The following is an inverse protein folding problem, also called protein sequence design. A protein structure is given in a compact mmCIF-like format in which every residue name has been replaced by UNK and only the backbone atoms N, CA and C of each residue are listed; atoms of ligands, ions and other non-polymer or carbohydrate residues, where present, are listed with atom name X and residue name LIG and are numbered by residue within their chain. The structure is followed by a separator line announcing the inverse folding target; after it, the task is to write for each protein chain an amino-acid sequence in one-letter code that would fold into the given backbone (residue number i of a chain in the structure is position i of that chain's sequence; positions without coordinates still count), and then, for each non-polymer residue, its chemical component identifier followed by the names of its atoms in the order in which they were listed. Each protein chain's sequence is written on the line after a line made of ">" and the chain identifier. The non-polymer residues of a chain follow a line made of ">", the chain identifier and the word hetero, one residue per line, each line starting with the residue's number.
data_IF_306435711383
#
_entry.id   IF_306435711383
#
_cell.length_a   1.000
_cell.length_b   1.000
_cell.length_c   1.000
_cell.angle_alpha   90.00
_cell.angle_beta   90.00
_cell.angle_gamma   90.00
#
_symmetry.space_group_name_H-M   'P 1'
#
loop_
_entity.id
_entity.type
_entity.pdbx_description
1 polymer ?
#
# COMPACT_ATOMS: atom_id res chain seq x y z
N UNK A 1 -12.47 3.61 -8.20
CA UNK A 1 -11.90 3.00 -7.74
C UNK A 1 -12.12 2.87 -6.20
N UNK A 2 -11.67 1.94 -5.40
CA UNK A 2 -12.03 1.70 -3.72
C UNK A 2 -10.71 1.52 -3.51
N UNK A 3 -10.28 2.03 -2.02
CA UNK A 3 -9.24 1.71 -1.95
C UNK A 3 -9.53 2.06 -0.06
N UNK A 4 -9.23 0.32 -0.01
CA UNK A 4 -9.30 -0.26 1.60
C UNK A 4 -8.02 -0.21 2.39
N UNK A 5 -7.34 0.11 3.50
CA UNK A 5 -6.39 -0.13 3.77
C UNK A 5 -6.30 -0.37 6.09
N UNK A 6 -5.80 -1.41 5.71
CA UNK A 6 -5.65 -1.69 7.10
C UNK A 6 -4.74 -1.28 7.82
N UNK A 7 -4.68 -0.29 9.02
CA UNK A 7 -3.90 -0.07 9.96
C UNK A 7 -2.75 -0.71 10.69
N UNK A 8 -2.23 -0.34 11.43
CA UNK A 8 -1.13 -1.44 12.80
C UNK A 8 -1.92 -1.64 13.44
N UNK A 9 -3.52 -1.14 13.82
CA UNK A 9 -3.70 -1.53 15.21
C UNK A 9 -5.21 -2.38 14.61
N UNK A 10 -4.90 -2.54 13.68
CA UNK A 10 -6.48 -3.07 12.47
C UNK A 10 -7.56 -2.38 12.03
N UNK A 11 -7.46 -1.23 12.69
CA UNK A 11 -8.70 -0.88 11.75
C UNK A 11 -8.35 -0.25 10.61
N UNK A 12 -10.14 -0.48 9.92
CA UNK A 12 -10.14 -0.29 8.70
C UNK A 12 -10.44 1.36 8.34
N UNK A 13 -9.63 1.50 7.17
CA UNK A 13 -9.56 3.17 6.57
C UNK A 13 -10.09 3.03 4.76
N UNK A 14 -10.69 4.01 4.69
CA UNK A 14 -11.18 3.93 3.02
C UNK A 14 -10.63 5.26 2.73
N UNK A 15 -9.77 5.24 1.56
CA UNK A 15 -9.28 6.30 1.08
C UNK A 15 -9.92 6.96 -0.61
N UNK A 16 -10.01 7.76 -0.38
CA UNK A 16 -10.72 8.47 -2.23
C UNK A 16 -9.39 8.32 -2.93
N UNK A 17 -9.86 7.69 -4.31
CA UNK A 17 -9.02 7.69 -5.93
C UNK A 17 -7.82 8.51 -5.93
N UNK A 18 -8.34 10.41 -5.40
CA UNK A 18 -8.09 11.02 -5.69
C UNK A 18 -6.35 11.19 -5.02
N UNK A 19 -6.56 10.26 -3.83
CA UNK A 19 -5.38 10.39 -2.83
C UNK A 19 -4.22 9.93 -3.31
N UNK A 20 -4.28 8.81 -4.08
CA UNK A 20 -3.17 8.21 -5.07
C UNK A 20 -2.63 9.19 -5.97
N UNK A 21 -1.00 9.32 -5.74
CA UNK A 21 -0.27 9.60 -6.31
C UNK A 21 0.61 8.33 -6.93
N UNK A 22 0.76 8.61 -8.38
CA UNK A 22 1.22 7.63 -9.57
C UNK A 22 3.02 7.75 -9.64
N UNK A 23 3.29 6.23 -10.20
CA UNK A 23 4.96 6.28 -10.00
C UNK A 23 5.83 7.30 -10.81
N UNK A 24 5.00 8.70 -11.50
CA UNK A 24 5.84 9.78 -12.19
C UNK A 24 6.10 10.52 -10.77
N UNK A 25 5.06 11.08 -10.24
CA UNK A 25 5.05 12.74 -9.21
C UNK A 25 5.70 12.50 -8.15
N UNK A 26 6.72 13.48 -8.02
CA UNK A 26 6.81 13.97 -6.61
C UNK A 26 6.10 14.48 -5.73
N UNK A 27 6.72 13.58 -4.82
CA UNK A 27 5.26 14.03 -3.41
C UNK A 27 5.78 15.44 -2.63
N UNK A 28 4.64 16.42 -2.17
CA UNK A 28 4.85 18.12 -2.09
C UNK A 28 4.71 17.63 -0.56
N UNK A 29 5.65 17.98 -0.02
CA UNK A 29 5.71 17.59 1.48
C UNK A 29 4.55 19.35 1.91
N UNK A 30 3.35 18.85 2.87
CA UNK A 30 2.75 20.03 3.37
C UNK A 30 2.78 20.53 4.07
N UNK A 31 2.91 21.88 4.06
CA UNK A 31 3.65 22.67 5.46
C UNK A 31 2.75 22.64 6.44
N UNK A 32 1.70 22.11 6.50
CA UNK A 32 0.71 21.69 8.08
C UNK A 32 0.86 20.16 8.25
N UNK A 33 1.08 19.66 8.96
CA UNK A 33 1.69 18.49 9.86
C UNK A 33 2.85 17.79 9.94
N UNK A 34 4.04 18.95 9.19
CA UNK A 34 5.50 18.41 9.72
C UNK A 34 5.90 18.39 11.05
N UNK A 35 6.69 17.38 11.24
CA UNK A 35 7.69 16.28 10.34
C UNK A 35 6.47 15.53 9.80
N UNK A 36 6.76 14.83 8.65
CA UNK A 36 6.03 13.62 8.33
C UNK A 36 7.05 12.34 7.67
N UNK A 37 6.39 11.50 7.74
CA UNK A 37 6.88 9.88 8.23
C UNK A 37 5.87 9.41 7.15
N UNK A 38 6.71 8.29 6.32
CA UNK A 38 6.10 7.47 5.04
C UNK A 38 5.86 5.98 5.80
N UNK A 39 4.68 5.49 6.28
CA UNK A 39 4.88 3.79 6.51
C UNK A 39 4.50 2.95 5.35
N UNK A 40 5.03 2.02 5.31
CA UNK A 40 5.11 1.23 4.39
C UNK A 40 4.12 0.24 4.45
N UNK A 41 3.41 0.38 3.22
CA UNK A 41 2.11 -0.78 3.16
C UNK A 41 2.56 -1.62 1.68
N UNK A 42 1.95 -3.14 1.59
CA UNK A 42 1.48 -3.65 0.88
C UNK A 42 0.08 -3.46 0.01
N UNK A 43 -0.01 -3.53 -1.38
CA UNK A 43 -1.48 -3.43 -1.54
C UNK A 43 -2.31 -4.60 -2.52
N UNK A 44 -2.52 -5.51 -2.53
CA UNK A 44 -3.19 -6.15 -3.91
C UNK A 44 -3.98 -5.42 -4.64
N UNK A 45 -4.06 -5.61 -5.71
CA UNK A 45 -4.83 -4.63 -6.87
C UNK A 45 -5.74 -5.85 -7.37
N UNK A 46 -6.92 -5.48 -6.96
CA UNK A 46 -8.54 -6.00 -7.69
C UNK A 46 -8.45 -6.09 -8.79
N UNK A 47 -8.22 -7.39 -10.20
CA UNK A 47 -8.52 -7.32 -11.49
C UNK A 47 -9.86 -7.73 -11.99
N UNK A 48 -10.75 -7.98 -10.63
CA UNK A 48 -12.12 -8.69 -11.33
C UNK A 48 -12.68 -8.49 -10.44
N UNK A 49 -14.54 -8.46 -10.72
CA UNK A 49 -15.77 -7.66 -10.06
C UNK A 49 -16.17 -8.73 -9.45
N UNK A 50 -16.58 -8.57 -7.82
CA UNK A 50 -16.90 -9.76 -7.39
C UNK A 50 -17.74 -9.21 -6.41
N UNK A 51 -18.87 -10.00 -5.36
CA UNK A 51 -20.05 -9.53 -4.54
C UNK A 51 -19.76 -11.22 -3.40
N UNK A 52 -19.48 -11.20 -2.31
CA UNK A 52 -19.98 -12.55 -1.64
C UNK A 52 -19.00 -13.71 -2.45
N UNK A 53 -17.62 -13.01 -2.33
CA UNK A 53 -16.80 -13.51 -2.86
C UNK A 53 -15.79 -14.73 -1.66
N UNK A 54 -16.18 -16.00 -1.73
CA UNK A 54 -15.85 -17.38 -0.75
C UNK A 54 -14.00 -17.02 -1.09
N UNK A 55 -13.41 -17.60 0.21
CA UNK A 55 -11.88 -17.56 0.75
C UNK A 55 -11.45 -18.26 -0.28
N UNK A 56 -11.80 -19.20 -0.48
CA UNK A 56 -10.84 -20.50 -1.06
C UNK A 56 -11.02 -19.75 -2.99
N UNK A 57 -12.02 -19.02 -3.21
CA UNK A 57 -11.60 -17.78 -4.50
C UNK A 57 -10.72 -16.56 -4.52
N UNK A 58 -11.01 -16.54 -3.46
CA UNK A 58 -10.28 -14.75 -3.22
C UNK A 58 -9.26 -14.59 -4.36
N UNK A 59 -8.11 -15.74 -4.04
CA UNK A 59 -7.00 -15.57 -4.56
C UNK A 59 -6.95 -15.24 -6.41
N UNK A 60 -8.17 -15.09 -6.98
CA UNK A 60 -8.58 -15.18 -8.23
C UNK A 60 -8.76 -13.71 -8.47
N UNK A 61 -8.89 -12.99 -7.87
CA UNK A 61 -9.65 -11.46 -7.64
C UNK A 61 -8.79 -10.30 -7.86
N UNK A 62 -7.18 -10.76 -7.74
CA UNK A 62 -6.68 -10.00 -7.77
C UNK A 62 -4.85 -10.43 -8.27
N UNK A 63 -3.87 -9.60 -9.51
CA UNK A 63 -3.44 -10.26 -10.12
C UNK A 63 -1.71 -9.67 -9.87
N UNK A 64 -1.80 -8.59 -9.05
CA UNK A 64 -0.39 -8.08 -8.81
C UNK A 64 -0.35 -7.34 -6.94
N UNK A 65 0.81 -7.55 -6.25
CA UNK A 65 1.12 -6.64 -5.56
C UNK A 65 1.63 -5.31 -6.21
N UNK A 66 1.64 -4.12 -5.24
CA UNK A 66 3.09 -3.09 -5.05
C UNK A 66 3.10 -2.53 -3.73
N UNK A 67 3.95 -2.16 -3.47
CA UNK A 67 4.38 -1.32 -2.29
C UNK A 67 3.91 0.02 -2.31
N UNK A 68 3.40 0.51 -1.24
CA UNK A 68 2.78 1.72 -1.13
C UNK A 68 3.70 2.25 -0.03
N UNK A 69 3.74 3.50 -0.33
CA UNK A 69 3.97 4.67 1.10
C UNK A 69 2.74 5.76 1.14
N UNK A 70 2.33 5.46 2.57
CA UNK A 70 1.36 6.07 3.32
C UNK A 70 2.11 7.34 4.16
N UNK A 71 1.97 8.65 3.50
CA UNK A 71 2.73 9.80 3.87
C UNK A 71 1.32 10.25 5.38
N UNK A 72 2.35 9.82 6.80
CA UNK A 72 1.65 10.64 7.58
C UNK A 72 2.36 11.42 8.48
N UNK A 73 1.23 12.97 9.14
CA UNK A 73 2.09 14.08 9.78
C UNK A 73 2.50 12.98 11.10
N UNK A 74 3.53 13.45 11.73
CA UNK A 74 4.24 13.43 13.45
C UNK A 74 3.05 13.30 14.42
N UNK A 75 2.18 14.88 14.49
CA UNK A 75 0.99 14.92 14.87
C UNK A 75 0.28 14.76 14.51
N UNK A 76 -0.27 13.77 15.28
CA UNK A 76 -1.92 12.68 14.79
C UNK A 76 -3.06 13.70 15.44
N UNK A 77 -4.21 13.59 14.05
CA UNK A 77 -5.22 14.42 14.76
C UNK A 77 -6.04 14.75 13.17
N UNK A 78 -6.12 14.86 12.17
CA UNK A 78 -6.02 15.09 10.67
C UNK A 78 -7.66 14.40 10.67
N UNK A 79 -8.39 14.75 10.38
CA UNK A 79 -9.60 13.99 10.09
C UNK A 79 -9.87 13.58 8.72
N UNK A 80 -8.74 13.64 7.78
CA UNK A 80 -8.38 13.93 6.07
C UNK A 80 -6.95 12.91 6.06
N UNK A 81 -6.90 12.08 7.24
CA UNK A 81 -5.37 11.63 7.13
C UNK A 81 -5.32 10.53 5.90
N UNK A 82 -6.66 9.28 5.57
CA UNK A 82 -6.55 8.64 4.22
C UNK A 82 -7.38 9.06 2.86
N UNK A 83 -7.76 10.48 3.12
CA UNK A 83 -8.61 11.10 1.83
C UNK A 83 -8.30 12.32 1.69
N UNK A 84 -6.97 12.57 1.80
CA UNK A 84 -6.07 13.89 1.49
C UNK A 84 -5.26 13.75 -0.05
N UNK A 85 -5.42 14.18 -1.08
CA UNK A 85 -4.45 14.29 -2.00
C UNK A 85 -2.63 13.84 -1.67
N UNK A 86 -2.25 13.08 -2.22
CA UNK A 86 -1.25 12.45 -1.92
C UNK A 86 -1.03 11.73 -0.44
N UNK A 87 -2.02 11.04 0.14
CA UNK A 87 -2.00 10.21 1.49
C UNK A 87 -1.44 9.05 0.92
N UNK A 88 -1.34 8.26 -0.42
CA UNK A 88 -0.93 7.11 -0.82
C UNK A 88 -0.15 7.18 -2.32
N UNK A 89 1.16 6.78 -1.60
CA UNK A 89 1.97 6.94 -2.55
C UNK A 89 2.41 5.54 -3.61
N UNK A 90 2.19 5.18 -4.84
CA UNK A 90 1.39 3.86 -4.83
C UNK A 90 2.97 4.00 -5.76
N UNK A 91 3.69 2.09 -6.08
CA UNK A 91 4.62 1.69 -6.61
C UNK A 91 4.37 0.68 -7.98
N UNK A 92 5.27 0.14 -8.15
CA UNK A 92 4.99 -0.64 -9.38
C UNK A 92 4.33 -1.54 -9.35
N UNK A 93 2.93 -2.04 -10.22
CA UNK A 93 2.59 -3.60 -10.26
C UNK A 93 3.66 -4.50 -10.48
N UNK A 94 3.54 -5.53 -9.70
CA UNK A 94 4.28 -6.99 -9.72
C UNK A 94 3.52 -7.77 -9.85
N UNK A 95 3.29 -8.76 -11.03
CA UNK A 95 2.09 -9.73 -11.03
C UNK A 95 2.92 -10.76 -9.82
N UNK A 96 1.48 -11.62 -9.45
CA UNK A 96 1.64 -12.22 -8.07
C UNK A 96 3.09 -13.61 -8.48
N UNK A 97 2.39 -13.83 -9.77
CA UNK A 97 3.02 -15.27 -10.28
C UNK A 97 4.87 -14.92 -10.01
N UNK A 98 5.30 -13.17 -10.25
CA UNK A 98 6.30 -12.86 -10.37
C UNK A 98 6.73 -12.95 -9.19
N UNK A 99 6.53 -13.58 -7.53
CA UNK A 99 6.82 -13.08 -6.75
C UNK A 99 7.29 -14.56 -6.26
N UNK A 100 8.21 -14.59 -5.51
CA UNK A 100 8.53 -15.60 -4.45
C UNK A 100 7.97 -15.31 -3.30
N UNK A 101 7.91 -16.76 -2.45
CA UNK A 101 6.87 -16.89 -1.64
C UNK A 101 7.53 -15.94 -0.22
N UNK A 102 8.79 -16.33 -0.02
CA UNK A 102 9.78 -15.37 0.82
C UNK A 102 10.73 -14.19 -0.50
N UNK A 103 10.55 -12.96 0.26
CA UNK A 103 11.21 -11.90 0.08
C UNK A 103 11.93 -11.18 0.78
N UNK A 104 11.82 -10.14 0.28
CA UNK A 104 12.71 -8.78 0.86
C UNK A 104 12.09 -7.66 0.61
N UNK A 105 11.73 -6.45 1.57
CA UNK A 105 11.36 -4.92 0.86
C UNK A 105 12.92 -4.29 1.42
N UNK A 106 13.54 -3.79 0.26
CA UNK A 106 14.39 -2.53 0.76
C UNK A 106 13.85 -1.25 0.99
N UNK A 107 13.97 -0.61 1.55
CA UNK A 107 14.28 1.13 2.03
C UNK A 107 15.11 1.73 2.10
N UNK A 108 16.03 2.18 0.80
CA UNK A 108 17.38 2.83 0.21
C UNK A 108 18.37 1.77 1.31
N UNK A 109 19.10 1.71 2.48
CA UNK A 109 19.71 0.88 2.17
C UNK A 109 19.71 -0.24 3.50
N UNK A 110 18.19 -0.09 4.34
CA UNK A 110 17.49 -0.99 5.20
C UNK A 110 16.48 -2.08 4.26
N UNK A 111 17.00 -3.59 4.84
CA UNK A 111 16.27 -4.63 3.96
C UNK A 111 15.44 -5.22 5.33
N UNK A 112 14.41 -5.92 4.85
CA UNK A 112 13.56 -6.24 5.51
C UNK A 112 12.45 -7.28 5.11
N UNK A 113 12.71 -8.65 6.22
CA UNK A 113 12.01 -9.63 5.40
C UNK A 113 10.74 -9.77 5.18
N UNK A 114 10.18 -10.39 3.58
CA UNK A 114 8.40 -10.61 4.03
C UNK A 114 8.21 -11.64 3.55
N UNK A 115 7.10 -12.18 4.15
CA UNK A 115 6.61 -13.61 3.59
C UNK A 115 5.22 -13.67 2.73
N UNK A 116 5.38 -13.18 1.28
CA UNK A 116 4.49 -13.27 0.41
C UNK A 116 3.11 -14.20 0.71
N UNK A 117 3.92 -15.20 0.70
CA UNK A 117 3.31 -16.27 1.07
C UNK A 117 1.55 -16.19 1.93
N UNK A 118 2.21 -15.91 3.23
CA UNK A 118 1.50 -15.11 4.37
C UNK A 118 0.55 -14.32 4.23
N UNK A 119 0.75 -13.16 3.39
CA UNK A 119 0.49 -11.90 2.96
C UNK A 119 -0.74 -11.90 1.52
N UNK A 120 -0.35 -12.55 0.85
CA UNK A 120 -1.46 -13.41 -0.12
C UNK A 120 -2.37 -14.37 0.89
N UNK A 121 -2.18 -14.85 1.82
CA UNK A 121 -3.27 -15.51 2.64
C UNK A 121 -4.22 -14.03 3.28
N UNK A 122 -3.62 -13.46 3.77
CA UNK A 122 -4.39 -12.21 4.64
C UNK A 122 -5.15 -11.84 3.12
N UNK A 123 -4.68 -11.13 2.02
CA UNK A 123 -5.43 -10.38 0.98
C UNK A 123 -6.63 -11.69 0.68
N UNK A 124 -6.43 -12.65 1.09
CA UNK A 124 -7.32 -13.14 0.32
C UNK A 124 -8.72 -13.31 1.66
N UNK A 125 -8.47 -13.99 2.80
CA UNK A 125 -9.23 -13.65 3.98
C UNK A 125 -9.77 -12.00 3.86
N UNK A 126 -9.41 -11.38 3.73
CA UNK A 126 -9.78 -9.47 3.53
C UNK A 126 -10.22 -9.19 2.78
N UNK A 127 -10.54 -10.12 1.31
CA UNK A 127 -11.44 -9.59 -0.09
C UNK A 127 -12.54 -10.49 0.22
N UNK A 128 -12.32 -11.69 0.86
CA UNK A 128 -13.66 -12.70 1.29
C UNK A 128 -14.40 -11.54 2.02
N UNK A 129 -14.09 -10.99 3.36
CA UNK A 129 -14.78 -10.16 4.29
C UNK A 129 -15.37 -8.61 3.59
N UNK A 130 -14.31 -7.90 2.66
CA UNK A 130 -14.92 -6.79 1.83
C UNK A 130 -15.83 -7.48 1.46
N UNK A 131 -15.59 -8.54 0.33
CA UNK A 131 -16.80 -8.98 -0.27
C UNK A 131 -18.01 -9.54 0.41
N UNK A 132 -18.50 -9.52 1.25
CA UNK A 132 -19.43 -9.94 2.30
C UNK A 132 -20.59 -8.70 2.16
N UNK A 133 -19.86 -6.85 2.41
CA UNK A 133 -20.81 -6.14 2.77
C UNK A 133 -20.22 -5.19 1.28
N UNK A 134 -19.23 -5.30 0.50
CA UNK A 134 -18.78 -4.16 -0.89
C UNK A 134 -19.32 -5.28 -1.73
N UNK A 135 -19.24 -4.55 -2.99
CA UNK A 135 -18.91 -5.05 -4.22
C UNK A 135 -17.37 -4.76 -4.43
N UNK A 136 -16.82 -5.38 -5.01
CA UNK A 136 -15.00 -5.24 -4.98
C UNK A 136 -14.92 -5.27 -6.90
N UNK A 137 -14.51 -4.33 -7.23
CA UNK A 137 -14.15 -3.99 -9.14
C UNK A 137 -12.69 -3.79 -8.97
N UNK A 138 -12.77 -4.06 -10.34
CA UNK A 138 -11.44 -3.74 -10.89
C UNK A 138 -10.63 -2.52 -10.45
N UNK A 139 -9.57 -2.76 -9.97
CA UNK A 139 -8.68 -1.49 -9.72
C UNK A 139 -8.99 -1.02 -8.40
N UNK A 140 -9.60 -1.84 -7.49
CA UNK A 140 -9.98 -1.46 -6.26
C UNK A 140 -8.22 -2.67 -5.67
N UNK A 141 -8.74 -1.32 -4.38
CA UNK A 141 -7.09 -1.50 -3.40
C UNK A 141 -7.46 -2.11 -2.02
N UNK A 142 -6.82 -3.07 -2.09
CA UNK A 142 -6.56 -3.26 -0.18
C UNK A 142 -5.14 -4.05 0.08
N UNK A 143 -4.75 -2.84 0.96
CA UNK A 143 -3.95 -2.11 1.60
C UNK A 143 -3.69 -3.04 3.25
N UNK A 144 -2.27 -3.90 3.24
CA UNK A 144 -2.26 -4.46 4.83
C UNK A 144 -0.93 -3.34 4.68
N UNK A 145 -0.40 -2.99 6.10
CA UNK A 145 0.69 -2.31 6.70
C UNK A 145 1.60 -3.64 6.62
N UNK A 146 3.16 -3.27 6.49
CA UNK A 146 4.33 -3.90 6.36
C UNK A 146 4.54 -3.13 8.44
N UNK A 147 4.11 -3.77 8.55
CA UNK A 147 4.87 -3.28 10.45
C UNK A 147 5.68 -3.61 10.85
N UNK A 148 6.74 -4.39 10.04
CA UNK A 148 8.63 -4.40 10.46
C UNK A 148 8.97 -3.47 10.17
N UNK A 149 8.80 -2.62 8.87
CA UNK A 149 9.32 -1.79 8.35
C UNK A 149 9.18 -0.31 8.81
N UNK A 150 10.57 -0.21 9.26
CA UNK A 150 10.36 1.64 10.09
C UNK A 150 9.72 2.55 9.12
N UNK A 151 9.26 3.13 9.89
CA UNK A 151 8.62 4.85 9.00
C UNK A 151 10.10 5.61 8.31
N UNK A 152 10.04 6.15 7.43
CA UNK A 152 10.57 6.88 6.37
C UNK A 152 10.46 8.14 6.58
N UNK A 153 11.61 8.86 7.00
CA UNK A 153 11.36 10.33 7.36
C UNK A 153 11.30 11.11 5.72
N UNK A 154 10.32 11.57 5.80
CA UNK A 154 9.53 12.43 4.30
C UNK A 154 10.03 13.84 4.36
N UNK A 155 11.42 13.89 4.44
CA UNK A 155 12.12 15.66 4.59
C UNK A 155 12.40 15.70 3.62
N UNK A 156 12.37 16.95 2.76
CA UNK A 156 12.53 17.55 1.52
C UNK A 156 14.12 18.01 1.44
N UNK A 157 15.35 17.82 0.61
CA UNK A 157 15.12 17.20 -0.53
C UNK A 157 15.44 15.50 -0.12
N UNK A 158 14.51 14.59 -0.73
CA UNK A 158 14.61 13.48 -0.57
C UNK A 158 14.12 12.55 -1.99
N UNK A 159 14.95 11.29 -2.06
CA UNK A 159 15.42 10.45 -3.32
C UNK A 159 15.79 9.25 -3.08
N UNK A 160 14.87 8.62 -2.82
CA UNK A 160 14.87 6.55 -2.62
C UNK A 160 14.23 5.78 -3.20
N UNK A 161 15.15 5.05 -3.29
CA UNK A 161 14.72 3.53 -3.99
C UNK A 161 14.05 2.76 -3.06
N UNK A 162 13.22 1.95 -3.51
CA UNK A 162 12.22 1.15 -2.59
C UNK A 162 12.43 -0.31 -3.87
N UNK A 163 12.76 -1.47 -3.46
CA UNK A 163 12.77 -2.65 -3.84
C UNK A 163 11.99 -3.80 -2.81
N UNK A 164 11.22 -4.57 -3.91
CA UNK A 164 10.87 -5.93 -3.49
C UNK A 164 12.03 -7.05 -4.26
N UNK A 165 12.45 -7.47 -3.26
CA UNK A 165 13.52 -8.57 -3.82
C UNK A 165 14.59 -7.70 -4.53
N UNK A 166 15.15 -8.30 -5.80
CA UNK A 166 15.48 -7.34 -6.37
C UNK A 166 15.08 -6.39 -7.68
N UNK A 167 13.70 -6.23 -7.51
CA UNK A 167 13.20 -5.60 -8.39
C UNK A 167 13.16 -4.06 -7.93
N UNK A 168 13.42 -3.00 -8.13
CA UNK A 168 13.25 -1.58 -7.90
C UNK A 168 11.43 -1.12 -8.36
N UNK A 169 10.63 -0.73 -7.45
CA UNK A 169 9.22 -1.29 -7.48
C UNK A 169 8.94 0.67 -6.79
N UNK A 170 9.47 1.12 -6.32
CA UNK A 170 9.29 2.68 -6.15
C UNK A 170 10.74 3.43 -6.23
N UNK A 171 10.68 4.89 -7.44
CA UNK A 171 11.43 5.95 -6.65
C UNK A 171 10.50 6.79 -6.09
N UNK A 172 11.03 7.30 -4.75
CA UNK A 172 10.66 7.91 -3.79
C UNK A 172 10.98 9.32 -3.90
N UNK A 173 10.16 10.65 -4.78
CA UNK A 173 10.58 11.93 -4.49
C UNK A 173 10.10 12.99 -3.60
N UNK A 174 10.76 13.38 -2.45
CA UNK A 174 10.33 14.71 -2.03
C UNK A 174 10.76 15.24 -2.29
N UNK A 175 9.83 16.82 -2.70
CA UNK A 175 10.10 18.13 -3.48
C UNK A 175 9.35 19.20 -2.19
#
# INVERSE_FOLDING_TARGET
>A
MKILAIDNEGHVHAAADSAVVTRSQPWFEPDQGAPWHGEAYIAAIVSRLGKGVAERFARRYYDSLCVVIHPRPAVAGSLYEWTRDGSILMGDHIPVDNLADKTKVSVGEASYPVDIARMLGMFDRLLCDVAEHHTIKTGDMLMLPLTEIQPVALKRPLTLDITLGETRVMRLKVR
#
